data_IF_623972625011
#
_entry.id   IF_623972625011
#
_cell.length_a   1.000
_cell.length_b   1.000
_cell.length_c   1.000
_cell.angle_alpha   90.00
_cell.angle_beta   90.00
_cell.angle_gamma   90.00
#
_symmetry.space_group_name_H-M   'P 1'
#
loop_
_entity.id
_entity.type
_entity.pdbx_description
1 polymer ?
#
# COMPACT_ATOMS: atom_id res chain seq x y z
N UNK A 1 -86.56 32.45 -28.45
CA UNK A 1 -85.51 32.77 -27.61
C UNK A 1 -84.09 32.19 -28.63
N UNK A 2 -84.25 31.81 -29.78
CA UNK A 2 -83.40 31.56 -30.80
C UNK A 2 -82.20 32.54 -30.30
N UNK A 3 -82.87 34.07 -30.42
CA UNK A 3 -81.88 34.83 -31.23
C UNK A 3 -81.06 35.07 -30.23
N UNK A 4 -81.00 34.49 -29.11
CA UNK A 4 -80.17 34.55 -28.14
C UNK A 4 -78.69 33.69 -27.95
N UNK A 5 -78.82 32.69 -28.64
CA UNK A 5 -78.12 31.82 -28.88
C UNK A 5 -76.92 32.07 -29.96
N UNK A 6 -77.09 33.23 -31.19
CA UNK A 6 -75.61 33.51 -32.07
C UNK A 6 -74.79 33.76 -31.27
N UNK A 7 -75.09 35.37 -29.45
CA UNK A 7 -73.81 35.57 -29.84
C UNK A 7 -73.12 34.33 -28.62
N UNK A 8 -73.94 33.89 -28.22
CA UNK A 8 -73.30 32.85 -27.19
C UNK A 8 -72.44 31.64 -28.58
N UNK A 9 -73.23 30.79 -29.57
CA UNK A 9 -72.41 29.96 -30.20
C UNK A 9 -71.04 30.63 -30.57
N UNK A 10 -71.07 32.37 -30.97
CA UNK A 10 -69.85 33.10 -31.61
C UNK A 10 -68.47 33.18 -30.68
N UNK A 11 -69.28 33.61 -29.25
CA UNK A 11 -68.32 33.57 -28.28
C UNK A 11 -67.77 31.93 -28.02
N UNK A 12 -68.39 31.08 -28.21
CA UNK A 12 -67.70 29.58 -27.70
C UNK A 12 -67.02 29.01 -29.18
N UNK A 13 -67.18 29.62 -30.18
CA UNK A 13 -66.63 29.13 -31.40
C UNK A 13 -65.41 29.80 -31.53
N UNK A 14 -65.03 31.00 -31.21
CA UNK A 14 -63.94 32.03 -30.79
C UNK A 14 -63.11 31.24 -29.86
N UNK A 15 -63.76 30.90 -28.79
CA UNK A 15 -62.92 30.59 -27.54
C UNK A 15 -62.20 29.10 -27.79
N UNK A 16 -62.82 28.42 -28.85
CA UNK A 16 -62.79 27.03 -29.14
C UNK A 16 -61.30 27.12 -30.15
N UNK A 17 -61.85 28.05 -30.93
CA UNK A 17 -60.46 28.11 -31.74
C UNK A 17 -58.83 28.97 -31.29
N UNK A 18 -59.56 29.66 -30.39
CA UNK A 18 -57.88 30.16 -29.47
C UNK A 18 -57.28 28.92 -28.61
N UNK A 19 -58.14 28.10 -28.18
CA UNK A 19 -57.88 27.40 -27.63
C UNK A 19 -57.04 26.12 -28.52
N UNK A 20 -57.86 25.50 -29.70
CA UNK A 20 -57.03 24.86 -30.56
C UNK A 20 -55.83 25.36 -31.16
N UNK A 21 -55.84 26.83 -31.67
CA UNK A 21 -54.70 27.60 -32.08
C UNK A 21 -53.40 27.53 -31.14
N UNK A 22 -53.51 27.28 -30.03
CA UNK A 22 -52.86 27.98 -28.80
C UNK A 22 -52.08 26.38 -28.30
N UNK A 23 -53.28 25.34 -28.53
CA UNK A 23 -52.62 23.91 -28.13
C UNK A 23 -51.76 23.59 -29.42
N UNK A 24 -52.33 23.73 -30.67
CA UNK A 24 -51.09 23.39 -31.98
C UNK A 24 -50.02 23.86 -31.77
N UNK A 25 -49.48 24.87 -31.37
CA UNK A 25 -48.60 26.32 -31.04
C UNK A 25 -47.89 25.07 -30.24
N UNK A 26 -48.45 24.94 -28.96
CA UNK A 26 -47.82 24.89 -27.68
C UNK A 26 -47.03 22.94 -27.99
N UNK A 27 -47.92 22.31 -29.17
CA UNK A 27 -47.29 20.97 -29.32
C UNK A 27 -46.21 20.94 -29.83
N UNK A 28 -47.01 21.69 -31.11
CA UNK A 28 -45.39 21.64 -32.50
C UNK A 28 -44.31 22.63 -31.70
N UNK A 29 -44.18 22.86 -30.91
CA UNK A 29 -43.15 23.45 -29.93
C UNK A 29 -42.15 22.51 -28.73
N UNK A 30 -43.19 22.07 -28.27
CA UNK A 30 -43.00 20.95 -27.46
C UNK A 30 -42.59 19.41 -27.88
N UNK A 31 -43.03 18.84 -29.40
CA UNK A 31 -42.46 17.95 -30.17
C UNK A 31 -40.96 18.54 -30.41
N UNK A 32 -40.51 19.62 -31.09
CA UNK A 32 -39.73 20.12 -31.31
C UNK A 32 -38.69 20.08 -30.32
N UNK A 33 -38.90 21.02 -28.67
CA UNK A 33 -37.90 20.69 -27.49
C UNK A 33 -37.83 18.89 -27.54
N UNK A 34 -38.94 18.36 -27.65
CA UNK A 34 -39.38 16.92 -27.40
C UNK A 34 -38.02 15.87 -28.65
N UNK A 35 -37.83 16.72 -29.15
CA UNK A 35 -36.38 15.91 -30.60
C UNK A 35 -35.43 16.14 -30.36
N UNK A 36 -35.33 17.72 -29.97
CA UNK A 36 -33.93 18.14 -29.92
C UNK A 36 -33.40 17.97 -28.66
N UNK A 37 -34.12 17.39 -27.26
CA UNK A 37 -33.65 16.66 -26.33
C UNK A 37 -32.84 15.49 -26.50
N UNK A 38 -33.92 14.49 -27.23
CA UNK A 38 -33.83 13.20 -27.36
C UNK A 38 -32.19 13.18 -28.22
N UNK A 39 -32.36 13.90 -29.54
CA UNK A 39 -31.25 14.41 -30.16
C UNK A 39 -29.78 14.70 -29.75
N UNK A 40 -30.06 15.52 -28.47
CA UNK A 40 -29.22 15.69 -27.57
C UNK A 40 -28.44 14.43 -26.61
N UNK A 41 -29.34 14.17 -26.51
CA UNK A 41 -28.84 12.82 -25.42
C UNK A 41 -28.17 11.57 -26.31
N UNK A 42 -28.65 11.36 -27.50
CA UNK A 42 -27.98 10.23 -28.45
C UNK A 42 -26.88 10.64 -28.77
N UNK A 43 -26.61 12.18 -29.01
CA UNK A 43 -25.25 12.52 -29.05
C UNK A 43 -24.00 12.69 -28.28
N UNK A 44 -24.66 12.98 -26.82
CA UNK A 44 -23.71 12.81 -25.56
C UNK A 44 -23.57 11.51 -25.34
N UNK A 45 -24.25 10.46 -25.64
CA UNK A 45 -23.99 8.87 -25.33
C UNK A 45 -22.59 8.38 -25.22
N UNK A 46 -21.99 8.59 -26.98
CA UNK A 46 -20.78 8.06 -26.86
C UNK A 46 -19.63 8.75 -26.08
N UNK A 47 -19.63 10.11 -25.76
CA UNK A 47 -18.63 10.52 -24.79
C UNK A 47 -18.76 10.20 -23.47
N UNK A 48 -19.53 10.54 -22.97
CA UNK A 48 -20.34 9.60 -21.51
C UNK A 48 -19.58 8.32 -21.27
N UNK A 49 -19.97 7.16 -22.13
CA UNK A 49 -19.43 5.76 -22.19
C UNK A 49 -17.86 6.06 -22.18
N UNK A 50 -17.31 6.52 -23.01
CA UNK A 50 -16.02 6.58 -23.14
C UNK A 50 -15.17 7.11 -21.98
N UNK A 51 -16.07 8.21 -21.30
CA UNK A 51 -15.38 8.66 -19.90
C UNK A 51 -15.36 7.69 -18.88
N UNK A 52 -16.73 6.82 -18.95
CA UNK A 52 -16.54 5.87 -18.13
C UNK A 52 -15.43 4.71 -18.47
N UNK A 53 -15.65 4.38 -19.56
CA UNK A 53 -14.37 3.12 -19.89
C UNK A 53 -12.91 3.75 -19.48
N UNK A 54 -12.59 5.68 -19.84
CA UNK A 54 -11.26 6.23 -19.39
C UNK A 54 -10.99 6.21 -18.07
N UNK A 55 -12.03 6.20 -16.61
CA UNK A 55 -12.07 6.53 -15.80
C UNK A 55 -11.48 4.70 -14.98
N UNK A 56 -12.33 3.64 -15.08
CA UNK A 56 -12.08 2.09 -15.30
C UNK A 56 -10.36 1.95 -15.48
N UNK A 57 -10.07 2.14 -16.63
CA UNK A 57 -8.85 1.90 -16.89
C UNK A 57 -7.83 2.64 -16.36
N UNK A 58 -7.54 4.20 -16.51
CA UNK A 58 -7.01 5.06 -15.65
C UNK A 58 -6.46 4.75 -14.13
N UNK A 59 -7.57 4.18 -13.25
CA UNK A 59 -7.43 4.09 -11.82
C UNK A 59 -7.04 2.35 -11.86
N UNK A 60 -7.05 1.78 -12.79
CA UNK A 60 -6.88 0.32 -12.46
C UNK A 60 -5.23 0.57 -12.73
N UNK A 61 -5.03 1.26 -13.97
CA UNK A 61 -3.33 1.60 -14.48
C UNK A 61 -2.52 2.21 -13.09
N UNK A 62 -3.12 2.92 -12.54
CA UNK A 62 -2.57 4.17 -11.02
C UNK A 62 -2.36 3.02 -10.24
N UNK A 63 -3.62 2.23 -9.81
CA UNK A 63 -3.08 1.29 -8.71
C UNK A 63 -2.31 0.04 -8.87
N UNK A 64 -2.26 -0.35 -10.37
CA UNK A 64 -1.57 -1.29 -10.97
C UNK A 64 0.02 -0.43 -10.53
N UNK A 65 0.01 0.50 -11.18
CA UNK A 65 1.85 1.20 -10.81
C UNK A 65 1.93 1.78 -9.56
N UNK A 66 1.11 1.97 -8.81
CA UNK A 66 1.67 1.98 -7.78
C UNK A 66 2.01 0.87 -6.71
N UNK A 67 1.15 -0.24 -6.73
CA UNK A 67 1.31 -1.21 -5.64
C UNK A 67 2.38 -2.15 -6.60
N UNK A 68 2.86 -2.04 -7.90
CA UNK A 68 3.96 -2.96 -8.72
C UNK A 68 5.27 -2.02 -8.12
N UNK A 69 5.68 -0.60 -7.93
CA UNK A 69 6.31 0.53 -7.26
C UNK A 69 6.91 0.16 -5.43
N UNK A 70 5.54 -0.13 -5.13
CA UNK A 70 5.39 -0.42 -3.33
C UNK A 70 6.27 -1.87 -3.13
N UNK A 71 5.91 -2.58 -3.95
CA UNK A 71 6.27 -4.40 -3.69
C UNK A 71 7.79 -4.00 -4.26
N UNK A 72 7.81 -3.18 -5.01
CA UNK A 72 9.68 -3.36 -5.49
C UNK A 72 10.37 -2.85 -4.27
N UNK A 73 10.07 -2.00 -3.95
CA UNK A 73 10.85 -1.04 -2.76
C UNK A 73 10.82 -1.90 -1.90
N UNK A 74 9.54 -2.88 -1.16
CA UNK A 74 9.36 -3.83 -0.31
C UNK A 74 10.77 -4.84 -0.63
N UNK A 75 10.68 -5.47 -1.21
CA UNK A 75 11.64 -6.50 -1.86
C UNK A 75 12.81 -6.19 -1.36
N UNK A 76 13.42 -4.84 -2.79
CA UNK A 76 14.59 -4.37 -2.34
C UNK A 76 15.01 -4.08 -1.11
N UNK A 77 14.03 -3.03 -0.50
CA UNK A 77 14.80 -2.71 1.23
C UNK A 77 14.79 -4.25 2.24
N UNK A 78 14.11 -5.11 2.21
CA UNK A 78 13.78 -6.36 2.45
C UNK A 78 15.19 -7.30 1.99
N UNK A 79 15.75 -7.44 0.45
CA UNK A 79 16.97 -7.82 0.34
C UNK A 79 18.41 -6.82 0.69
N UNK A 80 18.30 -5.97 0.68
CA UNK A 80 19.47 -5.24 0.77
C UNK A 80 19.63 -4.87 2.74
N UNK A 81 18.36 -4.83 3.46
CA UNK A 81 18.32 -5.22 4.92
C UNK A 81 19.18 -6.85 5.83
N UNK A 82 19.05 -7.82 4.83
CA UNK A 82 19.12 -9.00 4.99
C UNK A 82 20.72 -9.55 4.39
N UNK A 83 21.15 -8.64 3.42
CA UNK A 83 22.47 -8.30 2.70
C UNK A 83 23.62 -7.93 3.96
N UNK A 84 23.06 -6.87 4.93
CA UNK A 84 23.39 -5.70 5.51
C UNK A 84 23.54 -6.54 7.08
N UNK A 85 22.43 -7.35 7.03
CA UNK A 85 22.63 -7.91 8.49
C UNK A 85 23.60 -9.31 8.34
N UNK A 86 23.59 -9.88 7.27
CA UNK A 86 24.34 -11.15 7.24
C UNK A 86 26.02 -10.62 6.99
N UNK A 87 26.43 -9.06 6.41
CA UNK A 87 27.77 -8.76 6.35
C UNK A 87 28.36 -7.67 7.64
N UNK A 88 27.01 -7.69 8.88
CA UNK A 88 27.61 -6.54 9.58
C UNK A 88 28.44 -6.82 10.31
N UNK A 89 29.30 -8.07 10.04
CA UNK A 89 31.01 -8.26 10.62
C UNK A 89 32.00 -7.41 10.18
N UNK A 90 31.37 -6.88 9.29
CA UNK A 90 32.44 -5.54 8.30
C UNK A 90 32.24 -4.44 8.96
N UNK A 91 31.56 -3.44 10.33
CA UNK A 91 31.58 -3.11 11.26
C UNK A 91 32.52 -3.31 12.21
N UNK A 92 32.97 -4.48 12.38
CA UNK A 92 34.32 -4.58 13.39
C UNK A 92 35.71 -4.40 12.96
N UNK A 93 35.28 -4.31 11.35
CA UNK A 93 36.83 -4.37 11.02
C UNK A 93 37.86 -2.90 11.37
N UNK A 94 37.06 -1.79 11.86
CA UNK A 94 37.78 -1.14 12.12
C UNK A 94 38.00 0.01 13.56
N UNK A 95 37.66 -1.12 14.61
CA UNK A 95 37.84 -0.92 16.49
C UNK A 95 38.98 -1.78 16.46
N UNK A 96 40.00 -0.94 16.72
CA UNK A 96 41.03 -1.23 17.25
C UNK A 96 40.62 -1.97 18.83
N UNK A 97 41.82 -3.36 18.77
CA UNK A 97 41.39 -3.96 20.16
C UNK A 97 42.36 -3.04 21.36
N UNK A 98 41.66 -2.39 22.52
CA UNK A 98 42.31 -1.71 23.02
C UNK A 98 43.33 -2.84 24.36
N UNK A 99 43.01 -3.91 24.12
CA UNK A 99 43.82 -4.83 25.40
C UNK A 99 42.23 -5.84 26.00
N UNK A 100 42.72 -6.49 27.00
CA UNK A 100 41.90 -7.57 27.87
C UNK A 100 41.60 -7.04 28.88
N UNK A 101 41.88 -5.93 29.73
CA UNK A 101 40.88 -5.11 30.73
C UNK A 101 40.25 -4.21 30.14
N UNK A 102 40.05 -3.72 29.49
CA UNK A 102 39.11 -2.97 28.64
C UNK A 102 38.01 -3.90 27.35
N UNK A 103 38.02 -5.14 27.63
CA UNK A 103 37.25 -5.90 26.86
C UNK A 103 35.88 -5.33 26.81
N UNK A 104 35.40 -5.29 27.83
CA UNK A 104 34.10 -5.19 28.41
C UNK A 104 33.45 -3.88 27.14
N UNK A 105 34.34 -2.85 27.11
CA UNK A 105 34.05 -1.83 26.64
C UNK A 105 34.33 -2.11 25.26
N UNK A 106 35.08 -2.74 24.69
CA UNK A 106 35.29 -3.26 23.76
C UNK A 106 34.05 -4.14 22.99
N UNK A 107 33.47 -4.80 23.20
CA UNK A 107 32.38 -5.61 23.19
C UNK A 107 31.12 -4.59 23.03
N UNK A 108 30.92 -3.61 24.15
CA UNK A 108 29.80 -2.28 23.96
C UNK A 108 30.25 -1.91 22.48
N UNK A 109 31.26 -1.39 22.70
CA UNK A 109 31.77 -0.52 20.90
C UNK A 109 31.35 -1.92 19.96
N UNK A 110 31.79 -2.59 19.95
CA UNK A 110 31.28 -3.55 18.30
C UNK A 110 29.58 -3.88 18.89
N UNK A 111 29.00 -4.00 19.94
CA UNK A 111 27.87 -3.57 20.13
C UNK A 111 26.57 -2.78 19.17
N UNK A 112 27.46 -1.30 19.67
CA UNK A 112 26.93 -0.34 19.12
C UNK A 112 27.21 -0.27 17.85
N UNK A 113 28.49 -0.50 17.34
CA UNK A 113 28.97 -0.07 15.93
C UNK A 113 28.13 -1.04 15.11
N UNK A 114 27.48 -2.34 15.40
CA UNK A 114 27.03 -2.96 14.50
C UNK A 114 24.97 -2.29 14.30
N UNK A 115 24.95 -2.03 15.86
CA UNK A 115 23.55 -1.32 15.92
C UNK A 115 23.51 0.36 15.14
N UNK A 116 24.71 0.74 15.00
CA UNK A 116 24.40 1.92 14.32
C UNK A 116 24.63 1.78 12.68
N UNK A 117 25.74 0.67 11.94
CA UNK A 117 25.79 0.53 10.83
C UNK A 117 24.41 -0.21 10.25
N UNK A 118 23.91 -0.80 10.89
CA UNK A 118 22.17 -1.29 10.55
C UNK A 118 21.55 -0.28 10.51
N UNK A 119 21.49 1.00 11.23
CA UNK A 119 20.90 1.72 11.46
C UNK A 119 21.17 3.01 10.43
N UNK A 120 22.13 3.16 9.97
CA UNK A 120 22.74 3.82 8.84
C UNK A 120 22.03 3.15 7.54
N UNK A 121 22.11 1.81 7.11
CA UNK A 121 21.50 1.19 6.01
C UNK A 121 20.19 1.31 5.89
N UNK A 122 19.31 1.06 7.42
CA UNK A 122 18.17 1.94 6.99
C UNK A 122 17.64 3.49 6.60
N UNK A 123 18.77 3.74 6.93
CA UNK A 123 18.04 5.71 6.20
C UNK A 123 18.63 5.47 4.64
N UNK A 124 19.68 4.64 4.22
CA UNK A 124 20.00 4.59 2.59
C UNK A 124 19.06 3.75 2.16
N UNK A 125 18.32 2.76 2.62
CA UNK A 125 17.54 2.39 2.12
C UNK A 125 15.60 3.19 1.66
N UNK A 126 15.53 3.86 3.23
CA UNK A 126 14.27 4.61 3.31
C UNK A 126 14.71 5.99 2.46
N UNK A 127 15.99 6.23 2.13
CA UNK A 127 16.56 7.28 0.84
C UNK A 127 16.09 6.75 -0.48
N UNK A 128 16.61 6.04 -0.63
CA UNK A 128 16.21 5.33 -2.20
C UNK A 128 14.63 4.98 -1.98
N UNK A 129 14.03 4.71 -0.77
CA UNK A 129 12.48 4.02 -0.97
C UNK A 129 12.32 5.65 -1.41
N UNK A 130 12.43 7.38 -1.10
CA UNK A 130 11.86 8.54 -1.37
C UNK A 130 12.37 8.79 -2.92
N UNK A 131 13.05 8.27 -3.56
CA UNK A 131 13.61 8.12 -4.54
C UNK A 131 12.81 7.50 -5.42
N UNK A 132 12.40 6.39 -5.50
CA UNK A 132 11.42 5.18 -5.69
C UNK A 132 10.25 6.25 -6.02
N UNK A 133 9.70 6.64 -5.34
CA UNK A 133 8.56 6.76 -4.70
C UNK A 133 8.30 7.81 -5.95
N UNK A 134 9.35 8.98 -5.25
CA UNK A 134 9.35 10.69 -6.54
C UNK A 134 8.97 10.38 -7.95
N UNK A 135 9.81 8.63 -8.49
CA UNK A 135 9.80 8.63 -9.36
C UNK A 135 8.31 8.13 -10.35
N UNK A 136 7.59 7.22 -9.17
CA UNK A 136 6.55 6.74 -9.44
C UNK A 136 5.64 7.66 -9.33
N UNK A 137 5.95 8.92 -8.63
CA UNK A 137 4.78 9.78 -8.08
C UNK A 137 4.88 10.32 -9.54
N UNK A 138 5.57 11.08 -10.22
CA UNK A 138 5.80 11.75 -11.48
C UNK A 138 5.16 11.29 -12.77
N UNK A 139 4.92 9.91 -12.33
CA UNK A 139 4.64 8.42 -13.52
C UNK A 139 3.28 9.08 -13.75
N UNK A 140 2.56 8.79 -11.96
CA UNK A 140 1.25 8.47 -11.64
C UNK A 140 0.43 10.49 -11.96
N UNK A 141 1.09 11.03 -11.62
CA UNK A 141 0.85 12.81 -11.84
C UNK A 141 0.90 12.87 -13.69
N UNK A 142 1.41 12.05 -14.42
CA UNK A 142 1.73 12.49 -16.06
C UNK A 142 0.23 11.66 -16.46
N UNK A 143 0.22 10.42 -16.06
CA UNK A 143 -0.86 9.89 -16.39
C UNK A 143 -2.33 10.25 -16.02
N UNK A 144 -2.34 11.33 -14.72
CA UNK A 144 -3.76 11.96 -14.52
C UNK A 144 -3.61 13.23 -15.55
N UNK A 145 -2.31 13.86 -15.50
CA UNK A 145 -2.46 15.01 -16.63
C UNK A 145 -2.80 14.75 -18.01
N UNK A 146 -2.74 13.47 -18.51
CA UNK A 146 -2.84 12.97 -19.89
C UNK A 146 -4.04 12.87 -20.24
N UNK A 147 -5.25 12.42 -19.16
CA UNK A 147 -6.49 11.87 -19.44
C UNK A 147 -7.10 13.35 -18.76
N UNK A 148 -6.94 14.35 -17.65
CA UNK A 148 -7.44 15.51 -16.59
C UNK A 148 -7.31 16.89 -17.30
N UNK A 149 -5.91 16.75 -17.93
CA UNK A 149 -5.16 18.43 -17.68
C UNK A 149 -4.18 18.63 -16.46
N UNK A 150 -3.87 19.76 -16.79
CA UNK A 150 -3.04 19.94 -15.86
C UNK A 150 -3.66 20.45 -14.37
N UNK A 151 -3.09 19.98 -13.52
CA UNK A 151 -3.56 19.67 -12.40
C UNK A 151 -2.20 20.01 -10.92
N UNK A 152 -2.73 20.60 -9.55
CA UNK A 152 -1.41 21.07 -8.97
C UNK A 152 -0.72 19.14 -8.69
N UNK A 153 0.42 18.91 -8.42
CA UNK A 153 0.94 17.94 -7.70
C UNK A 153 0.64 18.49 -5.73
N UNK A 154 -0.32 17.26 -4.82
CA UNK A 154 -0.35 17.42 -3.48
C UNK A 154 0.59 16.67 -2.63
N UNK A 155 0.95 15.80 -3.35
CA UNK A 155 1.44 14.81 -2.49
C UNK A 155 3.24 15.24 -2.35
N UNK A 156 3.51 15.23 -1.05
CA UNK A 156 4.83 15.78 -0.56
C UNK A 156 5.80 14.08 -0.76
N UNK A 157 6.27 14.13 -0.95
CA UNK A 157 7.70 12.89 -1.18
C UNK A 157 8.54 13.42 0.34
N UNK A 158 9.07 14.61 0.60
CA UNK A 158 9.94 15.29 1.04
C UNK A 158 9.66 14.65 2.72
N UNK A 159 8.45 14.35 3.30
CA UNK A 159 8.14 14.01 4.46
C UNK A 159 7.56 12.74 4.92
N UNK A 160 7.92 12.07 4.01
CA UNK A 160 7.87 10.43 3.52
C UNK A 160 9.35 9.90 4.70
N UNK A 161 9.06 8.99 5.65
CA UNK A 161 9.88 8.60 6.60
C UNK A 161 10.90 9.62 7.11
N UNK A 162 10.32 10.68 7.56
CA UNK A 162 11.19 11.47 8.53
C UNK A 162 10.99 11.24 10.46
N UNK A 163 9.64 10.84 10.55
CA UNK A 163 9.13 10.55 11.88
C UNK A 163 9.97 9.34 12.44
N UNK A 164 11.12 9.17 13.08
CA UNK A 164 11.57 8.90 13.42
C UNK A 164 10.59 7.81 15.00
N UNK A 165 10.67 6.59 14.34
CA UNK A 165 10.14 5.64 15.06
C UNK A 165 10.69 4.11 15.14
N UNK A 166 12.33 4.53 15.24
CA UNK A 166 13.22 3.24 15.18
C UNK A 166 12.84 2.23 16.15
N UNK A 167 12.67 1.16 15.85
CA UNK A 167 12.73 0.29 16.86
C UNK A 167 13.82 -0.29 16.55
N UNK A 168 14.41 0.01 18.14
CA UNK A 168 16.29 -0.16 17.61
C UNK A 168 16.24 -1.65 18.31
N UNK A 169 16.95 -2.55 17.91
CA UNK A 169 17.44 -3.37 18.34
C UNK A 169 18.94 -3.48 19.13
N UNK A 170 18.24 -3.47 20.47
CA UNK A 170 19.28 -3.54 21.74
C UNK A 170 19.92 -4.84 22.15
N UNK A 171 21.00 -4.55 22.13
CA UNK A 171 21.90 -6.31 22.69
C UNK A 171 22.18 -5.56 23.85
N UNK A 172 22.23 -6.52 24.65
CA UNK A 172 22.72 -6.66 26.39
C UNK A 172 24.11 -7.36 25.94
N UNK A 173 25.25 -6.90 26.28
CA UNK A 173 27.01 -7.28 26.37
C UNK A 173 26.59 -8.40 27.76
N UNK A 174 26.62 -9.52 27.67
CA UNK A 174 26.92 -10.65 29.06
C UNK A 174 27.77 -11.40 29.36
N UNK A 175 28.52 -11.97 30.42
CA UNK A 175 29.80 -11.97 31.04
C UNK A 175 30.13 -13.07 30.37
N UNK A 176 28.88 -13.87 29.99
CA UNK A 176 29.07 -15.33 29.34
C UNK A 176 30.01 -15.04 27.62
N UNK A 177 29.21 -13.96 26.80
CA UNK A 177 30.02 -13.60 25.41
C UNK A 177 31.16 -13.87 25.79
N UNK A 178 32.30 -13.27 26.92
CA UNK A 178 33.86 -13.30 26.86
C UNK A 178 34.38 -14.58 26.67
N UNK A 179 33.68 -15.38 27.35
CA UNK A 179 34.41 -17.00 27.73
C UNK A 179 33.65 -17.86 26.54
N UNK A 180 34.43 -18.62 25.85
CA UNK A 180 34.02 -19.76 25.39
C UNK A 180 34.26 -21.05 25.78
N UNK A 181 33.33 -20.87 27.37
CA UNK A 181 33.30 -21.65 27.99
C UNK A 181 31.67 -22.80 27.85
N UNK A 182 31.81 -22.75 26.35
CA UNK A 182 31.40 -24.12 25.55
C UNK A 182 32.65 -25.16 26.03
N UNK A 183 32.00 -26.06 26.91
CA UNK A 183 32.81 -27.00 27.18
C UNK A 183 32.61 -27.90 25.76
N UNK A 184 33.32 -27.73 24.71
CA UNK A 184 33.70 -28.61 23.80
C UNK A 184 32.88 -29.98 24.14
N UNK A 185 32.13 -30.62 23.48
CA UNK A 185 31.76 -32.37 23.59
C UNK A 185 33.22 -32.91 23.67
N UNK A 186 33.88 -32.60 23.20
CA UNK A 186 35.34 -33.07 23.33
C UNK A 186 35.93 -32.98 24.89
N UNK A 187 35.69 -32.35 25.97
CA UNK A 187 35.85 -32.11 26.84
C UNK A 187 34.92 -32.87 28.06
N UNK A 188 33.43 -32.97 27.84
CA UNK A 188 32.28 -33.93 28.15
C UNK A 188 32.87 -35.32 27.84
N UNK A 189 32.97 -35.71 27.07
CA UNK A 189 33.50 -37.10 26.32
C UNK A 189 34.44 -37.30 27.10
N UNK A 190 35.54 -36.19 27.61
CA UNK A 190 36.97 -36.92 28.22
C UNK A 190 36.41 -36.83 29.89
N UNK A 191 36.17 -35.78 30.40
CA UNK A 191 35.59 -35.72 31.68
C UNK A 191 34.43 -36.98 32.33
N UNK A 192 33.39 -36.90 31.71
CA UNK A 192 33.03 -38.09 31.69
C UNK A 192 33.17 -39.44 31.49
N UNK A 193 34.03 -39.95 30.87
CA UNK A 193 35.01 -40.96 30.59
C UNK A 193 36.15 -41.01 32.05
N UNK A 194 37.01 -39.44 32.05
CA UNK A 194 37.88 -39.76 33.13
C UNK A 194 37.22 -40.52 34.41
N UNK A 195 35.63 -39.97 34.64
CA UNK A 195 35.01 -40.26 36.02
C UNK A 195 34.36 -41.51 35.71
N UNK A 196 34.07 -42.56 35.14
CA UNK A 196 33.54 -43.50 34.27
C UNK A 196 35.04 -44.70 34.75
N UNK A 197 35.91 -44.34 34.16
CA UNK A 197 37.38 -44.95 34.28
C UNK A 197 38.06 -44.81 35.80
N UNK A 198 37.76 -44.16 36.60
CA UNK A 198 37.87 -44.61 38.25
C UNK A 198 37.32 -45.21 38.45
N UNK A 199 35.88 -45.41 37.95
CA UNK A 199 34.80 -45.86 38.82
C UNK A 199 34.67 -47.88 38.54
N UNK A 200 34.79 -48.00 37.02
CA UNK A 200 34.48 -49.22 36.70
C UNK A 200 35.71 -49.75 36.18
N UNK A 201 36.46 -50.94 36.67
CA UNK A 201 36.96 -52.20 36.43
C UNK A 201 38.42 -52.03 35.67
N UNK A 202 39.58 -52.19 36.58
CA UNK A 202 41.27 -52.28 35.86
C UNK A 202 41.05 -53.90 35.00
N UNK A 203 39.80 -54.38 34.44
CA UNK A 203 40.45 -55.41 33.80
C UNK A 203 39.47 -55.35 32.76
N UNK A 204 39.89 -55.16 31.21
CA UNK A 204 40.09 -55.58 30.32
C UNK A 204 40.90 -54.83 29.06
N UNK A 205 41.89 -55.39 28.77
CA UNK A 205 42.77 -55.40 27.08
C UNK A 205 42.28 -54.47 26.34
N UNK A 206 43.50 -53.67 26.03
CA UNK A 206 43.88 -52.85 25.32
C UNK A 206 44.58 -51.44 25.13
N UNK A 207 44.62 -51.04 26.74
CA UNK A 207 45.71 -50.05 26.98
C UNK A 207 47.26 -49.82 27.17
N UNK A 208 48.08 -51.40 26.74
CA UNK A 208 49.21 -51.48 27.40
C UNK A 208 50.13 -50.76 27.05
N UNK A 209 50.49 -50.44 25.58
CA UNK A 209 50.65 -50.19 24.24
C UNK A 209 50.91 -48.20 24.81
N UNK A 210 50.26 -47.05 24.93
CA UNK A 210 50.02 -45.96 25.42
C UNK A 210 50.18 -45.41 26.60
N UNK A 211 49.82 -46.18 27.83
CA UNK A 211 50.13 -46.13 29.05
C UNK A 211 51.48 -46.34 29.88
N UNK A 212 52.12 -47.28 29.07
CA UNK A 212 53.60 -47.39 29.17
C UNK A 212 55.19 -46.16 28.51
N UNK A 213 54.46 -45.38 27.47
CA UNK A 213 54.72 -44.07 27.39
C UNK A 213 54.49 -42.91 28.63
N UNK A 214 53.55 -42.98 29.18
CA UNK A 214 53.22 -42.15 29.95
C UNK A 214 53.98 -42.48 31.41
N UNK A 215 53.57 -43.63 31.39
CA UNK A 215 54.24 -44.04 33.00
C UNK A 215 55.77 -44.38 33.50
N UNK A 216 56.46 -44.81 32.11
CA UNK A 216 57.93 -45.15 32.05
C UNK A 216 58.86 -43.71 32.58
N UNK A 217 58.39 -42.70 32.12
CA UNK A 217 59.30 -41.16 32.65
C UNK A 217 58.43 -41.06 33.89
N UNK A 218 57.07 -41.27 34.73
CA UNK A 218 56.75 -41.59 36.17
C UNK A 218 57.89 -42.63 37.11
N UNK A 219 58.18 -43.34 36.72
CA UNK A 219 59.08 -44.25 37.07
C UNK A 219 60.31 -43.86 36.93
N UNK A 220 60.70 -43.07 36.17
CA UNK A 220 62.39 -42.56 36.38
C UNK A 220 62.53 -41.44 37.79
N UNK A 221 60.92 -40.89 38.32
CA UNK A 221 60.86 -39.74 39.09
C UNK A 221 60.50 -40.24 39.99
N UNK A 222 61.13 -40.64 41.24
CA UNK A 222 60.85 -40.93 42.74
C UNK A 222 59.54 -40.48 43.49
N UNK A 223 58.95 -41.07 44.36
CA UNK A 223 57.56 -39.89 44.47
C UNK A 223 58.20 -39.08 44.90
N UNK A 224 59.04 -38.65 45.46
CA UNK A 224 59.68 -37.07 46.26
C UNK A 224 59.94 -35.92 45.43
N UNK A 225 60.25 -36.60 44.48
CA UNK A 225 60.54 -35.66 43.52
C UNK A 225 59.38 -35.03 42.81
N UNK A 226 58.39 -36.33 41.91
CA UNK A 226 57.62 -35.72 41.46
C UNK A 226 56.37 -34.50 42.26
N UNK A 227 56.27 -34.36 43.67
CA UNK A 227 56.10 -33.22 44.33
C UNK A 227 56.35 -31.46 43.86
N UNK A 228 57.64 -32.08 43.92
CA UNK A 228 58.81 -30.93 43.56
C UNK A 228 58.45 -29.96 42.04
N UNK A 229 58.18 -30.69 41.38
CA UNK A 229 57.83 -30.39 39.84
C UNK A 229 56.51 -30.20 39.50
N UNK A 230 55.47 -31.24 40.03
CA UNK A 230 53.95 -30.70 39.97
C UNK A 230 53.77 -29.05 40.01
N UNK A 231 54.19 -28.78 41.09
CA UNK A 231 54.21 -27.03 41.15
C UNK A 231 54.64 -26.36 39.94
N UNK A 232 56.15 -26.33 39.34
CA UNK A 232 56.42 -25.67 38.23
C UNK A 232 55.50 -26.12 36.84
N UNK A 233 55.85 -27.54 36.98
CA UNK A 233 54.76 -28.01 35.91
C UNK A 233 52.86 -27.56 35.28
N UNK A 234 52.68 -27.43 36.44
CA UNK A 234 51.12 -26.93 37.29
C UNK A 234 51.32 -25.22 36.55
N UNK A 235 52.38 -24.72 37.00
CA UNK A 235 52.59 -23.02 36.92
C UNK A 235 52.33 -22.76 35.44
N UNK A 236 53.56 -23.71 34.71
CA UNK A 236 53.83 -23.40 33.16
C UNK A 236 52.39 -23.66 32.46
N UNK A 237 52.08 -24.66 32.98
CA UNK A 237 50.81 -24.98 32.23
C UNK A 237 49.34 -23.54 32.70
N UNK A 238 49.13 -23.46 33.64
CA UNK A 238 48.60 -22.76 34.01
C UNK A 238 48.59 -20.73 33.18
N UNK A 239 50.06 -20.68 33.42
CA UNK A 239 50.16 -19.37 32.37
C UNK A 239 50.28 -19.82 31.05
N UNK A 240 50.43 -20.21 30.56
CA UNK A 240 50.11 -20.65 28.86
C UNK A 240 48.79 -21.01 28.62
N UNK A 241 47.69 -21.62 29.87
CA UNK A 241 46.39 -21.29 29.61
C UNK A 241 45.87 -20.00 30.04
N UNK A 242 46.34 -19.08 30.76
CA UNK A 242 45.94 -17.69 31.00
C UNK A 242 46.38 -16.67 28.89
N UNK A 243 47.62 -17.00 29.07
CA UNK A 243 47.68 -16.45 28.08
C UNK A 243 47.29 -16.71 25.95
N UNK A 244 46.62 -18.04 26.19
CA UNK A 244 46.24 -18.62 25.52
C UNK A 244 44.23 -18.15 25.80
N UNK A 245 43.58 -18.04 26.64
CA UNK A 245 42.34 -17.46 27.01
C UNK A 245 42.77 -16.51 26.31
N UNK A 246 43.53 -15.23 26.98
CA UNK A 246 43.55 -13.90 26.33
C UNK A 246 43.56 -13.72 24.68
N UNK A 247 44.48 -14.74 24.49
CA UNK A 247 44.55 -14.34 22.75
C UNK A 247 43.07 -15.11 22.07
N UNK A 248 42.60 -15.80 22.58
CA UNK A 248 41.16 -16.29 22.09
C UNK A 248 40.31 -15.57 22.31
N UNK A 249 40.11 -14.34 23.38
CA UNK A 249 38.65 -14.08 23.85
C UNK A 249 38.48 -12.35 22.88
N UNK A 250 39.13 -12.00 22.41
CA UNK A 250 39.04 -11.29 21.29
C UNK A 250 37.92 -11.68 19.95
N UNK A 251 38.10 -12.91 19.23
CA UNK A 251 37.44 -13.75 18.32
C UNK A 251 36.44 -14.13 18.81
N UNK A 252 36.56 -14.62 20.18
CA UNK A 252 35.06 -15.63 20.55
C UNK A 252 34.30 -14.43 21.29
N UNK A 253 34.45 -12.93 21.60
CA UNK A 253 33.56 -12.01 21.62
C UNK A 253 32.85 -11.87 20.44
N UNK A 254 33.84 -11.12 19.49
CA UNK A 254 33.51 -10.93 18.06
C UNK A 254 32.43 -11.89 17.61
N UNK A 255 32.98 -13.02 17.22
CA UNK A 255 31.73 -14.37 16.67
C UNK A 255 30.36 -14.34 17.42
N UNK A 256 30.14 -14.47 18.78
CA UNK A 256 29.36 -14.27 19.51
C UNK A 256 28.15 -13.38 19.46
N UNK A 257 28.70 -12.51 19.65
CA UNK A 257 28.00 -10.69 19.38
C UNK A 257 27.84 -10.61 17.96
N UNK A 258 27.92 -11.27 17.09
CA UNK A 258 27.41 -11.00 15.77
C UNK A 258 26.57 -11.94 15.53
N UNK A 259 26.34 -13.30 16.24
CA UNK A 259 25.39 -14.50 16.36
C UNK A 259 24.27 -14.31 17.46
N UNK A 260 24.59 -13.19 18.49
CA UNK A 260 23.49 -12.84 19.11
C UNK A 260 22.83 -11.63 18.35
N UNK A 261 23.27 -10.59 17.75
CA UNK A 261 22.81 -9.76 16.93
C UNK A 261 22.04 -10.38 15.74
N UNK A 262 22.29 -10.96 14.78
CA UNK A 262 21.70 -12.12 14.11
C UNK A 262 20.52 -12.80 14.88
N UNK A 263 20.58 -13.51 15.77
CA UNK A 263 19.90 -13.81 16.32
C UNK A 263 18.43 -12.72 16.42
N UNK A 264 18.75 -11.58 17.79
CA UNK A 264 17.95 -10.30 18.31
C UNK A 264 17.39 -10.00 16.63
N UNK A 265 17.95 -9.83 15.90
CA UNK A 265 17.55 -9.38 14.53
C UNK A 265 16.47 -10.14 14.22
N UNK A 266 16.66 -11.62 13.65
CA UNK A 266 15.75 -12.68 13.62
C UNK A 266 14.86 -12.74 14.59
N UNK A 267 14.85 -12.90 15.90
CA UNK A 267 13.82 -12.58 16.91
C UNK A 267 12.46 -11.84 16.58
N UNK A 268 13.07 -10.20 16.91
CA UNK A 268 12.38 -9.11 16.45
C UNK A 268 11.66 -9.28 14.95
N UNK A 269 11.97 -10.01 14.07
CA UNK A 269 11.88 -9.65 12.55
C UNK A 269 11.65 -8.24 12.07
N UNK A 270 13.18 -7.96 12.33
CA UNK A 270 13.05 -6.60 12.21
C UNK A 270 13.42 -6.00 10.99
N UNK A 271 14.11 -7.22 9.99
CA UNK A 271 14.25 -6.73 8.32
C UNK A 271 12.98 -6.41 7.95
N UNK A 272 11.70 -7.70 8.33
CA UNK A 272 10.74 -7.41 7.52
C UNK A 272 9.78 -6.33 8.06
N UNK A 273 9.74 -6.07 9.54
CA UNK A 273 8.90 -5.01 10.10
C UNK A 273 9.43 -3.73 9.18
N UNK A 274 10.60 -3.66 9.33
CA UNK A 274 11.19 -2.24 8.37
C UNK A 274 10.96 -2.13 6.93
N UNK A 275 10.75 -2.87 6.25
CA UNK A 275 11.04 -3.49 4.92
C UNK A 275 9.10 -2.87 4.54
N UNK A 276 8.06 -3.75 5.31
CA UNK A 276 7.11 -2.91 5.51
C UNK A 276 6.42 -1.77 5.97
N UNK A 277 7.48 -1.41 7.12
CA UNK A 277 7.39 0.04 6.99
C UNK A 277 7.84 1.02 5.95
N UNK A 278 8.71 1.10 5.37
CA UNK A 278 8.78 1.77 3.97
C UNK A 278 8.07 1.53 3.24
N UNK A 279 7.68 0.45 2.78
CA UNK A 279 6.36 0.10 1.81
C UNK A 279 4.81 0.83 1.91
N UNK A 280 4.86 0.96 3.18
CA UNK A 280 3.62 1.87 3.54
C UNK A 280 3.57 3.18 3.79
N UNK A 281 4.41 4.05 4.29
CA UNK A 281 5.03 5.07 4.16
C UNK A 281 4.79 5.91 2.64
N UNK A 282 5.39 4.67 1.77
CA UNK A 282 5.77 4.72 -0.09
C UNK A 282 4.09 4.31 -0.29
N UNK A 283 3.37 3.86 0.18
CA UNK A 283 2.04 3.43 -0.38
C UNK A 283 1.27 4.78 -0.13
N UNK A 284 1.13 5.39 1.12
CA UNK A 284 0.13 6.59 1.36
C UNK A 284 0.46 7.57 0.55
N UNK A 285 1.72 8.05 0.06
CA UNK A 285 2.34 9.52 -0.38
C UNK A 285 1.82 8.75 -2.11
N UNK A 286 1.68 7.55 -2.54
CA UNK A 286 1.22 7.35 -4.14
C UNK A 286 -0.56 7.09 -3.82
N UNK A 287 -1.31 7.02 -2.52
CA UNK A 287 -2.27 6.93 -2.36
C UNK A 287 -3.21 8.25 -2.28
N UNK A 288 -2.48 9.42 -2.01
CA UNK A 288 -2.95 10.83 -1.67
C UNK A 288 -2.90 11.49 -3.54
N UNK A 289 -1.96 11.35 -4.51
CA UNK A 289 -2.06 11.14 -5.72
C UNK A 289 -3.52 10.61 -6.49
N UNK A 290 -3.63 9.56 -6.16
CA UNK A 290 -4.39 8.20 -6.64
C UNK A 290 -6.21 8.54 -6.35
N UNK A 291 -6.31 8.82 -5.36
CA UNK A 291 -6.91 10.06 -4.47
C UNK A 291 -7.51 11.34 -5.40
N UNK A 292 -6.85 11.94 -5.51
CA UNK A 292 -6.48 13.29 -6.30
C UNK A 292 -7.32 13.07 -8.08
N UNK A 293 -6.45 12.00 -8.19
CA UNK A 293 -6.85 11.49 -9.58
C UNK A 293 -8.38 11.26 -10.24
N UNK A 294 -8.94 10.30 -9.04
CA UNK A 294 -10.23 9.35 -8.82
C UNK A 294 -11.33 10.33 -8.65
N UNK A 295 -10.99 11.29 -7.59
CA UNK A 295 -12.00 12.50 -7.23
C UNK A 295 -12.15 13.81 -8.43
N UNK A 296 -11.21 13.66 -9.32
CA UNK A 296 -11.73 14.64 -10.56
C UNK A 296 -11.84 14.13 -11.61
N UNK A 297 -11.82 12.81 -11.41
CA UNK A 297 -12.74 11.74 -12.84
C UNK A 297 -13.98 12.01 -12.24
N UNK A 298 -14.05 11.62 -10.88
CA UNK A 298 -15.54 12.01 -10.30
C UNK A 298 -16.72 12.96 -10.45
N UNK A 299 -15.72 14.00 -10.43
CA UNK A 299 -16.15 15.64 -10.66
C UNK A 299 -16.47 15.62 -11.99
N UNK A 300 -16.02 14.80 -13.23
CA UNK A 300 -15.73 15.39 -14.31
C UNK A 300 -17.10 14.14 -14.83
N UNK A 301 -17.57 12.83 -14.41
CA UNK A 301 -18.34 12.33 -14.43
C UNK A 301 -19.96 12.65 -14.03
N UNK A 302 -19.96 13.32 -12.61
CA UNK A 302 -20.76 13.76 -11.81
C UNK A 302 -21.76 15.23 -12.12
N UNK A 303 -20.64 15.86 -13.30
CA UNK A 303 -21.08 16.89 -14.37
C UNK A 303 -21.61 16.36 -15.50
N UNK A 304 -21.10 15.45 -16.07
CA UNK A 304 -21.79 15.05 -17.29
C UNK A 304 -22.84 14.23 -17.23
N UNK A 305 -23.16 13.49 -16.26
CA UNK A 305 -24.02 12.46 -16.09
C UNK A 305 -25.28 14.17 -15.04
N UNK A 306 -25.07 14.98 -14.82
CA UNK A 306 -26.04 16.02 -14.09
C UNK A 306 -26.59 16.51 -15.35
N UNK A 307 -26.06 17.02 -16.56
CA UNK A 307 -26.11 17.54 -17.79
C UNK A 307 -27.01 16.86 -18.49
N UNK A 308 -27.08 15.22 -18.18
CA UNK A 308 -27.96 14.03 -19.08
C UNK A 308 -29.35 14.09 -18.34
N UNK A 309 -29.08 14.18 -17.04
CA UNK A 309 -30.09 14.49 -16.42
C UNK A 309 -31.29 15.19 -16.34
N UNK A 310 -30.68 16.36 -16.64
CA UNK A 310 -31.20 17.85 -16.54
C UNK A 310 -32.02 17.62 -18.11
N UNK A 311 -31.51 17.21 -19.62
CA UNK A 311 -31.50 17.39 -20.94
C UNK A 311 -32.91 16.18 -20.66
N UNK A 312 -32.42 14.38 -19.34
CA UNK A 312 -33.37 13.83 -19.96
C UNK A 312 -34.99 14.04 -19.24
N UNK A 313 -34.83 15.00 -18.44
CA UNK A 313 -35.88 15.81 -17.18
C UNK A 313 -36.68 16.48 -18.38
N UNK A 314 -36.04 17.41 -18.89
CA UNK A 314 -36.38 18.33 -19.92
C UNK A 314 -37.02 17.47 -21.59
N UNK A 315 -36.74 16.42 -21.29
CA UNK A 315 -37.25 15.61 -22.65
C UNK A 315 -38.54 14.63 -22.00
N UNK A 316 -38.69 14.56 -20.63
CA UNK A 316 -39.88 13.87 -19.93
C UNK A 316 -40.95 14.63 -20.30
N UNK A 317 -40.61 15.78 -19.56
CA UNK A 317 -41.69 16.86 -19.66
C UNK A 317 -42.53 17.40 -21.04
N UNK A 318 -41.32 17.57 -21.78
CA UNK A 318 -41.76 17.80 -23.50
C UNK A 318 -42.73 16.72 -23.81
N UNK A 319 -42.51 15.20 -23.71
CA UNK A 319 -42.84 14.50 -23.83
C UNK A 319 -44.24 14.67 -23.45
N UNK A 320 -44.88 14.46 -22.08
CA UNK A 320 -45.71 14.44 -21.23
C UNK A 320 -46.79 16.21 -21.96
N UNK A 321 -45.93 16.76 -22.22
CA UNK A 321 -46.30 18.20 -22.51
C UNK A 321 -47.04 18.07 -23.70
N UNK A 322 -46.35 17.22 -24.45
CA UNK A 322 -47.18 16.64 -26.24
C UNK A 322 -48.21 15.95 -26.08
N UNK A 323 -48.16 15.09 -25.42
CA UNK A 323 -49.24 14.32 -25.17
C UNK A 323 -50.27 15.18 -24.77
N UNK A 324 -50.42 16.06 -23.63
CA UNK A 324 -51.34 17.15 -23.36
C UNK A 324 -52.23 17.79 -23.95
N UNK A 325 -51.05 18.67 -24.81
CA UNK A 325 -51.64 19.42 -25.49
C UNK A 325 -52.35 18.99 -26.66
N UNK A 326 -51.65 17.38 -27.32
CA UNK A 326 -52.56 16.77 -28.48
C UNK A 326 -53.98 16.38 -27.86
N UNK A 327 -53.84 16.02 -26.65
CA UNK A 327 -55.80 15.78 -26.20
C UNK A 327 -56.69 16.65 -25.98
N UNK A 328 -55.81 18.10 -25.60
CA UNK A 328 -56.81 19.15 -25.73
C UNK A 328 -56.76 19.73 -27.34
N UNK A 329 -56.09 19.66 -28.36
CA UNK A 329 -55.86 20.26 -29.44
C UNK A 329 -57.31 19.13 -30.06
N UNK A 330 -57.60 18.05 -29.90
CA UNK A 330 -58.79 17.07 -30.26
C UNK A 330 -59.61 17.02 -29.86
N UNK A 331 -59.64 17.20 -28.40
CA UNK A 331 -60.84 17.56 -27.91
C UNK A 331 -61.69 19.35 -28.37
N UNK A 332 -61.00 20.34 -28.19
CA UNK A 332 -61.10 21.41 -28.87
C UNK A 332 -61.71 21.10 -30.53
N UNK A 333 -60.67 20.84 -31.23
CA UNK A 333 -61.65 20.63 -32.61
C UNK A 333 -62.57 19.79 -32.85
N UNK A 334 -62.71 18.79 -31.96
CA UNK A 334 -64.03 17.92 -32.26
C UNK A 334 -65.57 18.40 -31.29
N UNK A 335 -65.30 19.57 -30.62
CA UNK A 335 -66.33 20.25 -29.74
C UNK A 335 -66.61 21.66 -30.52
N UNK A 336 -65.69 22.11 -31.46
CA UNK A 336 -66.14 22.92 -32.50
C UNK A 336 -66.94 22.40 -33.97
N UNK A 337 -66.40 21.61 -34.10
CA UNK A 337 -67.47 21.03 -35.34
C UNK A 337 -68.66 20.86 -34.70
N UNK A 338 -68.40 20.40 -33.48
CA UNK A 338 -70.09 20.11 -32.88
C UNK A 338 -70.63 21.11 -32.59
N UNK A 339 -70.06 22.03 -32.32
CA UNK A 339 -70.65 23.51 -32.73
C UNK A 339 -71.04 24.40 -33.68
N UNK A 340 -70.48 24.12 -34.67
CA UNK A 340 -70.90 24.77 -35.93
C UNK A 340 -71.94 24.04 -36.54
N UNK A 341 -72.65 22.91 -36.28
CA UNK A 341 -73.50 22.05 -36.55
C UNK A 341 -75.08 22.33 -35.97
N UNK A 342 -74.34 23.05 -34.77
CA UNK A 342 -75.83 23.65 -34.05
C UNK A 342 -76.45 24.53 -35.24
N UNK A 343 -77.91 24.81 -35.60
CA UNK A 343 -78.41 25.85 -36.38
C UNK A 343 -79.17 26.82 -35.67
N UNK A 344 -78.40 27.97 -36.73
CA UNK A 344 -78.76 29.18 -35.94
C UNK A 344 -79.95 30.02 -37.05
N UNK A 345 -80.96 30.54 -36.59
CA UNK A 345 -82.08 30.90 -37.66
C UNK A 345 -81.56 31.89 -39.48
N UNK A 346 -80.40 32.43 -39.05
CA UNK A 346 -79.63 32.47 -40.55
C UNK A 346 -79.63 31.94 -41.63
N UNK A 347 -79.97 30.62 -41.36
CA UNK A 347 -79.65 29.13 -42.60
C UNK A 347 -80.59 29.35 -42.74
N UNK A 348 -81.73 29.19 -41.89
CA UNK A 348 -83.26 28.73 -42.39
C UNK A 348 -84.10 30.09 -42.83
N UNK A 349 -83.43 31.43 -42.88
CA UNK A 349 -84.31 33.00 -43.66
C UNK A 349 -83.57 32.71 -45.09
N UNK A 350 -82.65 32.13 -45.85
CA UNK A 350 -82.44 31.90 -46.94
C UNK A 350 -82.81 30.60 -47.60
N UNK A 351 -83.40 29.76 -47.73
CA UNK A 351 -84.74 28.82 -47.85
C UNK A 351 -86.00 29.87 -48.00
N UNK A 352 -86.60 30.35 -47.58
CA UNK A 352 -87.58 31.47 -47.58
C UNK A 352 -87.49 32.23 -48.70
N UNK A 353 -86.52 33.00 -48.78
CA UNK A 353 -86.58 34.16 -50.01
C UNK A 353 -86.61 33.83 -51.56
N UNK A 354 -86.72 32.86 -51.83
CA UNK A 354 -86.04 32.25 -53.22
C UNK A 354 -87.89 31.57 -53.99
N UNK A 355 -88.68 31.88 -53.34
CA UNK A 355 -90.64 31.26 -53.51
C UNK A 355 -91.34 32.56 -53.31
N UNK A 356 -91.44 33.21 -53.82
CA UNK A 356 -92.74 34.57 -54.00
C UNK A 356 -92.42 35.24 -55.24
#
# INVERSE_FOLDING_TARGET
MLRKLMPAKNYLVNLLMDIHVLSEANLKKASEDHAQATLELERDLPAYQQLLRVRDRVLDQVEKTAEVAVSAIQMHAQNKLNQAVEHVGHAIQNIEYPGVLLIWQYAQDIADSMVQKLLKDVHQEESHARQETAVCLERLHSMGTENLGIYPLTADVSKMCIKNRDRRVTIAVEPTDFFDLVLDEKLSGTALSMGAAAMVGGRMLGFRDAFSSICSVSSMMGNTNLRRWVVPVVGVASVGFLVYVISDMRYAVERKLIKKFKQAVRDTNYVEGQSQRIARESRKVLRVEGWEIQNRIQKAIEEKEKKRNDTQEAAVLSKETVEYFGSVMEKSGFLLEKIELVPTDHSMTRDFSVVA
#
